data_IF_850654177335
#
_entry.id   IF_850654177335
#
_cell.length_a   1.000
_cell.length_b   1.000
_cell.length_c   1.000
_cell.angle_alpha   90.00
_cell.angle_beta   90.00
_cell.angle_gamma   90.00
#
_symmetry.space_group_name_H-M   'P 1'
#
loop_
_entity.id
_entity.type
_entity.pdbx_description
1 polymer ?
#
# COMPACT_ATOMS: atom_id res chain seq x y z
N UNK A 1 64.89 -49.74 -46.74
CA UNK A 1 65.43 -48.54 -46.28
C UNK A 1 66.07 -47.91 -47.30
N UNK A 2 65.48 -46.82 -48.77
CA UNK A 2 66.33 -45.81 -48.21
C UNK A 2 65.11 -45.09 -48.21
N UNK A 3 65.43 -43.81 -47.63
CA UNK A 3 66.23 -42.13 -47.37
C UNK A 3 65.86 -41.55 -46.86
N UNK A 4 66.00 -40.68 -45.61
CA UNK A 4 65.26 -39.29 -45.21
C UNK A 4 65.53 -38.28 -46.64
N UNK A 5 64.50 -37.52 -46.43
CA UNK A 5 64.89 -36.37 -46.83
C UNK A 5 64.76 -35.45 -46.16
N UNK A 6 65.22 -34.58 -44.91
CA UNK A 6 64.90 -33.71 -44.63
C UNK A 6 65.12 -32.05 -44.89
N UNK A 7 64.27 -31.65 -45.61
CA UNK A 7 64.42 -29.81 -46.16
C UNK A 7 62.93 -29.80 -46.18
N UNK A 8 62.41 -28.22 -46.00
CA UNK A 8 62.92 -27.53 -45.67
C UNK A 8 61.96 -26.71 -44.62
N UNK A 9 62.32 -26.72 -43.71
CA UNK A 9 62.20 -25.55 -42.01
C UNK A 9 62.33 -24.24 -42.28
N UNK A 10 61.33 -23.81 -43.65
CA UNK A 10 61.69 -22.34 -43.76
C UNK A 10 60.00 -21.81 -43.25
N UNK A 11 59.60 -21.60 -42.63
CA UNK A 11 58.54 -20.83 -41.29
C UNK A 11 58.93 -19.30 -42.44
N UNK A 12 58.73 -18.95 -43.39
CA UNK A 12 59.01 -17.66 -43.57
C UNK A 12 57.51 -17.02 -43.55
N UNK A 13 56.75 -17.19 -42.49
CA UNK A 13 55.21 -16.46 -41.88
C UNK A 13 55.50 -15.34 -42.79
N UNK A 14 54.63 -15.14 -44.01
CA UNK A 14 54.44 -14.03 -44.39
C UNK A 14 53.96 -13.36 -42.94
N UNK A 15 54.28 -11.83 -43.09
CA UNK A 15 53.75 -10.86 -42.19
C UNK A 15 52.47 -10.48 -42.21
N UNK A 16 51.74 -10.89 -43.32
CA UNK A 16 49.91 -10.63 -43.59
C UNK A 16 49.78 -11.39 -42.43
N UNK A 17 49.61 -13.21 -42.28
CA UNK A 17 49.18 -13.69 -41.48
C UNK A 17 49.33 -13.76 -40.06
N UNK A 18 50.82 -13.15 -39.86
CA UNK A 18 50.90 -13.19 -38.61
C UNK A 18 50.33 -12.03 -37.50
N UNK A 19 49.81 -11.05 -38.27
CA UNK A 19 49.06 -10.11 -38.02
C UNK A 19 47.38 -10.40 -37.91
N UNK A 20 46.98 -11.46 -39.16
CA UNK A 20 45.69 -11.96 -38.74
C UNK A 20 45.12 -12.79 -37.35
N UNK A 21 46.24 -13.52 -37.35
CA UNK A 21 46.27 -14.39 -36.06
C UNK A 21 46.45 -13.51 -35.00
N UNK A 22 47.03 -12.61 -35.04
CA UNK A 22 47.22 -11.37 -33.53
C UNK A 22 45.75 -10.88 -33.50
N UNK A 23 45.07 -10.33 -34.78
CA UNK A 23 44.06 -10.04 -34.89
C UNK A 23 42.70 -10.83 -33.99
N UNK A 24 42.82 -11.95 -34.68
CA UNK A 24 42.08 -13.44 -34.47
C UNK A 24 42.06 -13.48 -32.92
N UNK A 25 43.06 -13.30 -32.34
CA UNK A 25 43.44 -13.66 -30.50
C UNK A 25 43.18 -12.19 -29.76
N UNK A 26 43.04 -11.61 -30.47
CA UNK A 26 42.19 -10.21 -29.94
C UNK A 26 41.10 -9.90 -29.79
N UNK A 27 40.76 -10.43 -30.99
CA UNK A 27 38.50 -10.59 -31.34
C UNK A 27 38.91 -11.70 -30.39
N UNK A 28 39.22 -13.09 -30.02
CA UNK A 28 38.66 -13.86 -29.00
C UNK A 28 38.93 -13.51 -28.12
N UNK A 29 39.83 -12.73 -27.13
CA UNK A 29 39.54 -11.78 -25.63
C UNK A 29 38.85 -10.84 -25.62
N UNK A 30 38.11 -10.29 -26.44
CA UNK A 30 37.57 -8.69 -26.65
C UNK A 30 35.94 -9.98 -26.02
N UNK A 31 35.91 -10.23 -27.29
CA UNK A 31 34.56 -11.02 -27.31
C UNK A 31 34.20 -12.52 -25.92
N UNK A 32 35.56 -12.61 -25.76
CA UNK A 32 35.44 -13.80 -24.28
C UNK A 32 35.11 -12.28 -23.49
N UNK A 33 35.50 -11.08 -23.28
CA UNK A 33 35.80 -10.05 -22.09
C UNK A 33 34.03 -9.94 -22.64
N UNK A 34 33.65 -9.42 -23.46
CA UNK A 34 32.66 -8.63 -23.97
C UNK A 34 30.91 -9.99 -23.42
N UNK A 35 31.21 -10.81 -23.64
CA UNK A 35 30.13 -12.11 -23.48
C UNK A 35 30.05 -12.19 -21.37
N UNK A 36 31.66 -11.93 -21.28
CA UNK A 36 31.56 -11.96 -19.55
C UNK A 36 30.76 -10.48 -19.03
N UNK A 37 31.16 -9.34 -19.32
CA UNK A 37 30.54 -8.26 -19.20
C UNK A 37 28.93 -8.68 -19.42
N UNK A 38 28.30 -9.17 -20.60
CA UNK A 38 26.85 -9.16 -20.93
C UNK A 38 26.11 -10.10 -19.61
N UNK A 39 26.66 -11.31 -19.65
CA UNK A 39 26.34 -12.06 -18.29
C UNK A 39 26.49 -11.69 -17.24
N UNK A 40 27.26 -10.85 -16.74
CA UNK A 40 27.28 -10.07 -15.86
C UNK A 40 26.07 -8.90 -15.36
N UNK A 41 26.25 -7.98 -16.58
CA UNK A 41 25.26 -7.03 -16.53
C UNK A 41 23.18 -7.79 -16.27
N UNK A 42 23.06 -9.38 -17.21
CA UNK A 42 22.51 -9.95 -17.05
C UNK A 42 21.66 -10.16 -16.00
N UNK A 43 22.80 -10.64 -15.04
CA UNK A 43 23.02 -11.43 -13.38
C UNK A 43 22.54 -10.22 -13.11
N UNK A 44 22.95 -9.20 -12.87
CA UNK A 44 22.76 -8.25 -11.99
C UNK A 44 21.19 -7.51 -12.11
N UNK A 45 20.76 -7.68 -13.61
CA UNK A 45 19.43 -6.80 -13.41
C UNK A 45 18.84 -7.99 -12.99
N UNK A 46 18.85 -9.15 -12.96
CA UNK A 46 18.09 -10.16 -12.33
C UNK A 46 18.11 -10.18 -10.83
N UNK A 47 19.00 -9.91 -10.62
CA UNK A 47 19.71 -9.57 -8.89
C UNK A 47 17.99 -8.40 -8.25
N UNK A 48 18.55 -7.45 -9.42
CA UNK A 48 17.90 -5.85 -8.66
C UNK A 48 16.34 -6.08 -8.80
N UNK A 49 15.71 -6.91 -10.08
CA UNK A 49 14.70 -7.48 -10.23
C UNK A 49 14.07 -7.86 -9.43
N UNK A 50 14.37 -9.06 -8.45
CA UNK A 50 14.24 -9.75 -7.63
C UNK A 50 14.33 -9.09 -6.28
N UNK A 51 15.11 -8.38 -5.87
CA UNK A 51 15.15 -7.11 -4.53
C UNK A 51 13.99 -6.16 -4.98
N UNK A 52 13.74 -5.55 -5.73
CA UNK A 52 12.43 -4.92 -6.20
C UNK A 52 11.15 -5.66 -5.86
N UNK A 53 11.18 -7.12 -6.53
CA UNK A 53 9.71 -7.58 -6.31
C UNK A 53 9.92 -7.88 -4.41
N UNK A 54 10.57 -8.75 -4.24
CA UNK A 54 10.78 -8.77 -2.58
C UNK A 54 10.26 -7.58 -1.77
N UNK A 55 10.85 -6.34 -1.65
CA UNK A 55 10.76 -4.89 -1.20
C UNK A 55 8.99 -4.41 -1.43
N UNK A 56 8.58 -4.48 -2.69
CA UNK A 56 7.32 -4.52 -2.96
C UNK A 56 6.07 -5.25 -2.34
N UNK A 57 6.63 -6.29 -2.49
CA UNK A 57 5.91 -7.81 -1.24
C UNK A 57 5.71 -7.34 -0.39
N UNK A 58 7.01 -6.72 0.38
CA UNK A 58 6.80 -6.29 1.99
C UNK A 58 6.03 -5.03 2.09
N UNK A 59 6.27 -4.37 1.18
CA UNK A 59 5.32 -3.13 0.99
C UNK A 59 4.07 -3.14 0.93
N UNK A 60 3.46 -3.68 0.37
CA UNK A 60 2.10 -4.19 -0.05
C UNK A 60 1.44 -4.73 1.59
N UNK A 61 2.83 -6.23 2.03
CA UNK A 61 1.72 -6.14 3.61
C UNK A 61 1.83 -5.74 4.47
N UNK A 62 2.65 -4.50 4.57
CA UNK A 62 2.63 -3.58 5.28
C UNK A 62 1.23 -2.51 5.13
N UNK A 63 1.05 -2.51 3.67
CA UNK A 63 -0.28 -2.01 3.73
C UNK A 63 -1.60 -2.59 4.31
N UNK A 64 -1.66 -4.01 3.82
CA UNK A 64 -2.40 -4.64 3.98
C UNK A 64 -2.72 -4.74 5.36
N UNK A 65 -1.87 -4.57 6.28
CA UNK A 65 -1.73 -3.99 7.55
C UNK A 65 -2.20 -3.68 8.33
N UNK A 66 -1.77 -2.23 7.75
CA UNK A 66 -2.59 -0.87 7.87
C UNK A 66 -3.78 -0.18 7.76
N UNK A 67 -3.98 -1.53 6.81
CA UNK A 67 -5.40 -1.27 6.27
C UNK A 67 -6.46 -2.11 6.97
N UNK A 68 -6.44 -3.58 7.46
CA UNK A 68 -7.34 -3.52 8.22
C UNK A 68 -6.96 -3.32 9.51
N UNK A 69 -5.80 -2.62 10.14
CA UNK A 69 -5.64 -2.17 11.78
C UNK A 69 -6.75 -0.60 11.65
N UNK A 70 -6.87 -0.17 10.41
CA UNK A 70 -7.32 1.55 10.10
C UNK A 70 -9.09 0.62 10.47
N UNK A 71 -9.51 -0.69 9.81
CA UNK A 71 -11.13 -1.14 9.41
C UNK A 71 -11.21 -1.32 10.57
N UNK A 72 -10.49 -1.99 11.77
CA UNK A 72 -10.83 -2.61 12.90
C UNK A 72 -11.05 -1.03 14.19
N UNK A 73 -9.86 0.32 13.79
CA UNK A 73 -10.52 1.30 14.42
C UNK A 73 -11.80 1.88 14.05
N UNK A 74 -12.31 1.51 12.88
CA UNK A 74 -13.10 2.02 12.17
C UNK A 74 -14.76 1.36 12.86
N UNK A 75 -14.62 0.20 13.03
CA UNK A 75 -15.68 -0.73 13.35
C UNK A 75 -15.91 -0.11 14.90
N UNK A 76 -14.68 -0.15 15.86
CA UNK A 76 -14.66 0.18 16.96
C UNK A 76 -15.77 1.22 17.14
N UNK A 77 -15.07 2.58 16.68
CA UNK A 77 -15.59 4.00 16.61
C UNK A 77 -16.75 4.15 16.36
N UNK A 78 -17.44 3.08 15.00
CA UNK A 78 -18.58 3.38 14.71
C UNK A 78 -19.91 2.81 16.04
N UNK A 79 -19.41 1.14 16.86
CA UNK A 79 -19.89 0.89 17.63
C UNK A 79 -19.95 1.81 18.68
N UNK A 80 -19.43 2.65 19.17
CA UNK A 80 -19.13 3.66 20.26
C UNK A 80 -20.16 4.73 20.04
N UNK A 81 -20.08 4.95 18.50
CA UNK A 81 -21.09 5.93 18.13
C UNK A 81 -22.47 5.59 18.00
N UNK A 82 -23.00 4.39 17.75
CA UNK A 82 -24.05 3.51 17.90
C UNK A 82 -24.54 3.47 19.40
N UNK A 83 -23.82 3.26 20.33
CA UNK A 83 -24.30 3.59 21.61
C UNK A 83 -24.15 4.68 22.22
N UNK A 84 -23.70 5.79 21.63
CA UNK A 84 -23.84 7.21 22.26
C UNK A 84 -25.09 7.52 21.61
N UNK A 85 -25.51 7.35 20.02
CA UNK A 85 -26.48 7.65 19.82
C UNK A 85 -28.39 7.01 20.55
N UNK A 86 -27.82 5.82 20.73
CA UNK A 86 -29.06 5.31 21.61
C UNK A 86 -28.75 5.77 23.03
N UNK A 87 -27.63 6.33 23.88
CA UNK A 87 -28.19 7.05 24.58
C UNK A 87 -28.89 8.26 24.58
N UNK A 88 -28.24 9.16 23.61
CA UNK A 88 -29.00 10.29 23.35
C UNK A 88 -30.59 10.21 22.83
N UNK A 89 -30.82 9.01 21.93
CA UNK A 89 -32.60 9.35 22.46
C UNK A 89 -32.90 8.64 23.56
N UNK A 90 -32.82 8.16 24.16
CA UNK A 90 -32.86 7.64 25.38
C UNK A 90 -33.15 8.88 26.36
N UNK A 91 -32.25 9.63 26.52
CA UNK A 91 -32.36 10.59 27.59
C UNK A 91 -33.42 11.83 26.92
N UNK A 92 -33.26 11.73 25.03
CA UNK A 92 -34.31 12.64 24.99
C UNK A 92 -36.15 12.30 25.09
N UNK A 93 -36.06 10.94 25.29
CA UNK A 93 -37.26 10.51 25.46
C UNK A 93 -37.77 10.46 27.08
N UNK A 94 -36.58 10.68 27.80
CA UNK A 94 -36.71 10.50 29.17
C UNK A 94 -37.24 12.10 29.40
N UNK A 95 -36.89 13.15 28.95
CA UNK A 95 -37.15 14.66 28.94
C UNK A 95 -38.09 14.83 28.58
N UNK A 96 -38.41 14.30 27.20
CA UNK A 96 -40.34 14.52 26.66
C UNK A 96 -41.03 14.12 27.85
N UNK A 97 -40.73 13.01 28.00
CA UNK A 97 -41.64 12.39 29.18
C UNK A 97 -42.05 13.00 30.55
N UNK A 98 -40.84 14.08 31.01
CA UNK A 98 -40.69 14.47 32.29
C UNK A 98 -41.29 16.11 31.77
N UNK A 99 -41.21 16.55 30.63
CA UNK A 99 -41.43 17.78 30.41
C UNK A 99 -43.75 17.50 30.34
N UNK A 100 -44.21 16.46 29.31
CA UNK A 100 -45.49 15.92 29.16
C UNK A 100 -46.01 15.53 30.54
N UNK A 101 -45.37 15.23 31.39
CA UNK A 101 -45.68 15.17 33.36
C UNK A 101 -45.61 16.67 33.97
N UNK A 102 -44.78 17.47 33.64
CA UNK A 102 -44.73 18.82 34.01
C UNK A 102 -46.06 19.51 33.62
N UNK A 103 -46.54 19.54 31.89
CA UNK A 103 -47.77 20.13 31.50
C UNK A 103 -48.34 19.93 31.99
N UNK A 104 -49.09 18.36 33.22
CA UNK A 104 -50.37 18.12 33.50
C UNK A 104 -50.34 18.48 34.61
N UNK A 105 -49.17 18.84 35.84
CA UNK A 105 -49.04 19.24 36.51
C UNK A 105 -49.54 20.98 36.79
N UNK A 106 -48.25 21.91 35.78
CA UNK A 106 -49.16 22.73 35.39
C UNK A 106 -51.07 22.88 35.26
N UNK A 107 -51.53 22.01 33.98
CA UNK A 107 -52.65 22.30 33.97
C UNK A 107 -53.82 21.74 35.09
N UNK A 108 -53.34 21.30 36.01
CA UNK A 108 -54.08 21.17 37.79
C UNK A 108 -53.72 22.03 38.68
N UNK A 109 -52.33 22.68 38.92
CA UNK A 109 -52.15 23.33 39.69
C UNK A 109 -52.16 24.78 39.62
N UNK A 110 -52.43 25.52 38.31
CA UNK A 110 -52.54 27.02 37.88
C UNK A 110 -51.21 27.35 38.15
N UNK A 111 -50.45 26.78 38.28
CA UNK A 111 -48.74 27.68 38.24
C UNK A 111 -48.07 27.96 36.94
N UNK A 112 -47.65 28.32 35.89
CA UNK A 112 -47.14 28.47 34.58
C UNK A 112 -45.43 27.97 35.33
N UNK A 113 -44.47 27.14 34.87
CA UNK A 113 -43.74 26.82 34.93
C UNK A 113 -42.87 26.94 33.72
N UNK A 114 -42.16 28.02 33.51
CA UNK A 114 -41.01 28.22 31.84
C UNK A 114 -39.61 27.55 32.13
N UNK A 115 -39.99 26.11 31.29
CA UNK A 115 -38.80 25.58 31.09
C UNK A 115 -37.96 26.09 29.81
N UNK A 116 -36.52 26.41 30.33
CA UNK A 116 -35.76 27.11 29.35
C UNK A 116 -35.61 26.15 28.38
N UNK A 117 -36.11 26.98 27.16
CA UNK A 117 -35.47 25.74 25.58
C UNK A 117 -34.36 25.69 25.23
N UNK A 118 -33.32 25.50 26.04
CA UNK A 118 -32.10 25.09 25.91
C UNK A 118 -31.22 23.77 25.08
N UNK A 119 -32.54 23.64 24.26
CA UNK A 119 -31.92 22.36 23.50
C UNK A 119 -32.00 22.78 21.78
N UNK A 120 -31.89 23.60 21.30
CA UNK A 120 -32.30 24.03 19.85
C UNK A 120 -30.27 23.43 19.30
N UNK A 121 -29.58 23.52 20.13
CA UNK A 121 -28.34 23.43 19.79
C UNK A 121 -27.21 22.42 19.58
N UNK A 122 -28.03 21.18 20.03
CA UNK A 122 -27.55 19.96 20.38
C UNK A 122 -28.01 18.93 19.10
N UNK A 123 -29.43 19.06 18.76
CA UNK A 123 -29.72 18.13 17.61
C UNK A 123 -29.77 18.33 16.22
N UNK A 124 -28.90 19.80 15.89
CA UNK A 124 -28.33 19.97 14.50
C UNK A 124 -27.11 19.36 14.23
N UNK A 125 -26.46 19.39 15.06
CA UNK A 125 -25.09 19.40 15.11
C UNK A 125 -24.85 17.40 14.87
N UNK A 126 -25.88 16.65 15.14
CA UNK A 126 -25.90 15.19 15.59
C UNK A 126 -26.63 14.81 14.07
N UNK A 127 -27.63 15.81 13.94
CA UNK A 127 -28.56 15.57 12.38
C UNK A 127 -27.84 15.48 11.24
N UNK A 128 -26.48 16.55 11.13
CA UNK A 128 -25.67 16.55 10.08
C UNK A 128 -24.76 15.09 10.01
N UNK A 129 -24.45 14.60 10.80
CA UNK A 129 -23.72 13.62 11.19
C UNK A 129 -24.66 12.20 10.70
N UNK A 130 -26.19 12.69 10.61
CA UNK A 130 -27.06 11.28 10.15
C UNK A 130 -26.72 11.32 8.69
N UNK A 131 -26.54 11.93 7.95
CA UNK A 131 -26.58 11.47 6.41
C UNK A 131 -25.32 11.14 5.82
N UNK A 132 -24.13 10.52 6.37
CA UNK A 132 -22.95 11.14 5.98
C UNK A 132 -22.13 9.28 6.23
N UNK A 133 -22.44 8.90 6.55
CA UNK A 133 -21.86 7.24 6.56
C UNK A 133 -22.36 6.16 6.06
N UNK A 134 -23.26 6.27 4.89
CA UNK A 134 -23.87 4.83 4.19
C UNK A 134 -23.41 4.84 2.66
N UNK A 135 -22.06 5.47 2.53
CA UNK A 135 -21.19 4.84 1.10
C UNK A 135 -20.02 4.57 1.05
N UNK A 136 -19.48 4.01 2.02
CA UNK A 136 -18.62 3.14 2.24
C UNK A 136 -18.60 1.48 2.35
N UNK A 137 -19.74 0.84 2.00
CA UNK A 137 -19.97 -0.42 1.64
C UNK A 137 -19.13 -0.92 0.10
N UNK A 138 -17.57 -1.21 0.46
CA UNK A 138 -16.85 -1.77 -0.57
C UNK A 138 -17.37 -3.41 -0.54
N UNK A 139 -18.22 -3.98 -1.67
CA UNK A 139 -18.10 -4.98 -2.05
C UNK A 139 -16.40 -5.75 -2.52
#
# INVERSE_FOLDING_TARGET
MPARQAASSGSDSDPRYANLDERKRKRMISNRESARRSRMRKQKQMEDLVNEASKLQNENNQLVQGINAAHQRRMEMESANNVLRAQAVELTERLRSLNSVLQVVEEVSGLSMEIPRNSRYYVGAVAASLFSTAHYGIC
#
